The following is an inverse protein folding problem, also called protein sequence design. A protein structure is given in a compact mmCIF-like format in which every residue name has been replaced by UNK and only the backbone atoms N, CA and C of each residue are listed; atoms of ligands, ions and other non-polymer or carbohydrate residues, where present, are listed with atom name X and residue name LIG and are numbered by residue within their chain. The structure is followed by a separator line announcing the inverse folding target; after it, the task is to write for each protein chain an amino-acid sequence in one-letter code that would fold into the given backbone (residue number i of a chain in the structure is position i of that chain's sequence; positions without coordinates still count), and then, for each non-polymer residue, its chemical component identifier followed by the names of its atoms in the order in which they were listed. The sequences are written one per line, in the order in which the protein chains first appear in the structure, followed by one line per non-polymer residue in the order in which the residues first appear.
data_IF_769360341730
#
_entry.id   IF_769360341730
#
_cell.length_a   1.000
_cell.length_b   1.000
_cell.length_c   1.000
_cell.angle_alpha   90.00
_cell.angle_beta   90.00
_cell.angle_gamma   90.00
#
_symmetry.space_group_name_H-M   'P 1'
#
loop_
_entity.id
_entity.type
_entity.pdbx_description
1 polymer ?
#
# COMPACT_ATOMS: atom_id res chain seq x y z
N UNK A 1 -2.00 2.62 5.91
CA UNK A 1 -2.79 1.37 5.52
C UNK A 1 -2.59 0.82 7.02
N UNK A 2 -3.88 -0.75 6.66
CA UNK A 2 -3.80 -1.44 8.04
C UNK A 2 -3.34 -2.53 7.83
N UNK A 3 -2.78 -3.25 8.24
CA UNK A 3 -2.14 -4.51 7.90
C UNK A 3 -1.87 -5.46 8.75
N UNK A 4 -2.15 -6.89 8.90
CA UNK A 4 -2.78 -8.10 10.36
C UNK A 4 -2.09 -9.21 9.42
N UNK A 5 -1.75 -9.88 10.55
CA UNK A 5 -1.16 -11.16 11.00
C UNK A 5 0.41 -10.84 9.70
N UNK A 6 0.34 -12.49 9.15
CA UNK A 6 2.11 -12.50 8.37
C UNK A 6 2.19 -11.39 7.69
N UNK A 7 1.55 -10.54 6.93
CA UNK A 7 1.56 -9.54 5.85
C UNK A 7 2.38 -8.27 6.80
N UNK A 8 1.82 -8.10 7.43
CA UNK A 8 2.31 -7.15 8.52
C UNK A 8 3.69 -7.23 8.77
N UNK A 9 3.77 -8.11 9.73
CA UNK A 9 5.48 -8.78 9.79
C UNK A 9 6.12 -8.46 8.81
N UNK A 10 5.56 -8.93 7.51
CA UNK A 10 6.66 -9.32 6.27
C UNK A 10 6.83 -7.67 5.71
N UNK A 11 5.91 -7.02 5.80
CA UNK A 11 5.97 -5.43 5.17
C UNK A 11 6.36 -4.68 6.41
N UNK A 12 7.24 -4.90 8.07
CA UNK A 12 7.26 -4.19 9.23
C UNK A 12 7.78 -2.88 8.64
N UNK A 13 9.14 -3.20 7.86
CA UNK A 13 9.95 -2.53 7.89
C UNK A 13 10.12 -1.89 6.09
N UNK A 14 9.31 -2.17 5.27
CA UNK A 14 9.08 -1.03 4.18
C UNK A 14 8.18 -0.45 4.18
N UNK A 15 8.74 0.62 3.21
CA UNK A 15 8.22 1.71 2.71
C UNK A 15 7.22 1.98 1.98
N UNK A 16 5.90 1.98 2.34
CA UNK A 16 4.80 1.82 1.13
C UNK A 16 4.20 3.21 0.17
N UNK A 17 4.65 3.61 -0.38
CA UNK A 17 4.51 4.88 -1.27
C UNK A 17 3.03 4.92 -2.34
N UNK A 18 2.10 5.61 -1.74
CA UNK A 18 0.69 4.82 -2.28
C UNK A 18 0.33 6.16 -2.78
N UNK A 19 -0.28 6.10 -3.96
CA UNK A 19 -1.40 6.86 -5.14
C UNK A 19 -2.47 6.41 -5.19
N UNK A 20 -3.49 7.13 -4.57
CA UNK A 20 -4.84 7.14 -4.90
C UNK A 20 -5.65 8.31 -5.92
N UNK A 21 -6.35 7.52 -6.82
CA UNK A 21 -7.21 8.31 -7.75
C UNK A 21 -8.36 7.79 -8.07
N UNK A 22 -9.26 8.98 -8.70
CA UNK A 22 -10.72 8.65 -8.63
C UNK A 22 -11.26 9.04 -9.51
N UNK A 23 -12.22 8.66 -10.59
CA UNK A 23 -12.71 9.44 -11.60
C UNK A 23 -14.53 8.97 -11.27
N UNK A 24 -15.23 10.00 -11.63
CA UNK A 24 -16.64 9.54 -11.74
C UNK A 24 -16.86 8.04 -10.02
N UNK A 25 -17.36 7.04 -10.48
CA UNK A 25 -17.72 6.29 -9.24
C UNK A 25 -16.25 4.73 -9.68
N UNK A 26 -15.16 5.49 -10.31
CA UNK A 26 -14.11 4.40 -10.55
C UNK A 26 -12.91 4.76 -9.67
N UNK A 27 -12.72 4.17 -8.39
CA UNK A 27 -11.38 4.54 -7.73
C UNK A 27 -10.00 3.52 -8.26
N UNK A 28 -9.13 3.88 -8.27
CA UNK A 28 -8.00 3.48 -8.43
C UNK A 28 -6.27 3.88 -7.50
N UNK A 29 -5.49 2.54 -7.02
CA UNK A 29 -4.92 3.04 -6.37
C UNK A 29 -4.03 2.22 -7.07
N UNK A 30 -2.04 2.63 -6.63
CA UNK A 30 -1.30 2.00 -6.83
C UNK A 30 -0.35 2.54 -5.76
N UNK A 31 -0.02 1.14 -5.13
CA UNK A 31 1.53 0.88 -4.12
C UNK A 31 2.69 0.53 -4.73
N UNK A 32 3.60 0.89 -4.34
CA UNK A 32 5.26 0.83 -4.40
C UNK A 32 5.34 0.58 -2.75
N UNK A 33 5.69 -0.92 -3.15
CA UNK A 33 7.19 -0.92 -1.72
C UNK A 33 8.41 -1.01 -2.00
N UNK A 34 8.82 -0.26 -0.99
CA UNK A 34 10.61 0.06 -1.24
C UNK A 34 11.19 -0.65 0.17
N UNK A 35 12.18 -1.64 -0.07
CA UNK A 35 12.96 -2.27 0.43
C UNK A 35 14.11 -2.06 0.81
N UNK A 36 14.94 -1.45 1.91
CA UNK A 36 15.96 -1.38 2.71
C UNK A 36 17.15 -2.10 2.20
#
# INVERSE_FOLDING_TARGET
VRLSGAVAEHLKEVTIHLSLTHEADIAAAVAVLEER
#
